data_IF_416056626692
#
_entry.id   IF_416056626692
#
_cell.length_a   1.000
_cell.length_b   1.000
_cell.length_c   1.000
_cell.angle_alpha   90.00
_cell.angle_beta   90.00
_cell.angle_gamma   90.00
#
_symmetry.space_group_name_H-M   'P 1'
#
loop_
_entity.id
_entity.type
_entity.pdbx_description
1 polymer ?
#
# COMPACT_ATOMS: atom_id res chain seq x y z
N UNK A 1 13.97 6.77 5.01
CA UNK A 1 13.74 5.32 4.24
C UNK A 1 13.49 5.09 2.63
N UNK A 2 14.26 3.99 2.13
CA UNK A 2 14.06 3.73 0.57
C UNK A 2 13.41 2.11 0.51
N UNK A 3 12.63 1.55 -0.14
CA UNK A 3 12.00 0.53 -0.22
C UNK A 3 12.16 0.42 -1.82
N UNK A 4 12.96 -0.73 -2.37
CA UNK A 4 13.08 -1.67 -3.26
C UNK A 4 12.31 -2.82 -3.46
N UNK A 5 11.41 -3.44 -4.23
CA UNK A 5 11.46 -4.45 -4.57
C UNK A 5 11.38 -4.80 -5.27
N UNK A 6 11.53 -6.48 -5.38
CA UNK A 6 11.89 -7.07 -6.60
C UNK A 6 10.97 -8.28 -7.33
N UNK A 7 10.15 -7.82 -8.17
CA UNK A 7 8.82 -7.89 -8.78
C UNK A 7 8.85 -9.95 -8.88
N UNK A 8 10.11 -10.55 -8.99
CA UNK A 8 9.94 -11.64 -9.41
C UNK A 8 10.32 -12.54 -8.04
N UNK A 9 11.00 -12.47 -7.12
CA UNK A 9 11.75 -12.98 -6.42
C UNK A 9 11.33 -12.71 -4.66
N UNK A 10 9.93 -11.71 -4.72
CA UNK A 10 9.27 -11.79 -3.54
C UNK A 10 10.35 -10.90 -2.83
N UNK A 11 11.57 -10.26 -2.92
CA UNK A 11 12.69 -10.28 -2.02
C UNK A 11 12.10 -8.32 -2.00
N UNK A 12 12.46 -8.05 -0.77
CA UNK A 12 12.18 -6.82 -0.11
C UNK A 12 13.94 -6.18 0.32
N UNK A 13 14.20 -5.19 -0.17
CA UNK A 13 15.51 -4.15 0.17
C UNK A 13 15.16 -2.94 0.56
N UNK A 14 15.44 -2.54 1.79
CA UNK A 14 15.54 -1.47 2.76
C UNK A 14 16.43 -0.93 2.88
N UNK A 15 16.87 0.51 2.35
CA UNK A 15 18.49 1.53 2.50
C UNK A 15 17.71 2.85 3.56
N UNK A 16 18.75 2.94 4.29
CA UNK A 16 18.43 4.06 5.20
C UNK A 16 19.14 4.84 4.04
N UNK A 17 19.33 6.00 3.82
CA UNK A 17 20.29 7.04 2.92
C UNK A 17 21.04 7.37 4.01
N UNK A 18 20.18 8.26 5.29
CA UNK A 18 20.97 8.63 6.27
C UNK A 18 22.59 7.45 7.19
N UNK A 19 22.36 6.48 7.32
CA UNK A 19 23.31 5.75 7.89
C UNK A 19 23.93 5.31 7.20
N UNK A 20 23.31 4.80 5.60
CA UNK A 20 23.96 4.18 4.99
C UNK A 20 23.52 2.06 5.04
N UNK A 21 23.02 1.96 6.37
CA UNK A 21 22.31 0.69 6.20
C UNK A 21 21.49 -0.03 4.92
N UNK A 22 21.53 -1.19 4.79
CA UNK A 22 20.73 -1.92 4.09
C UNK A 22 20.41 -3.07 4.94
N UNK A 23 19.37 -3.47 4.51
CA UNK A 23 18.46 -4.93 5.06
C UNK A 23 17.85 -5.69 3.88
N UNK A 24 17.65 -6.78 3.82
CA UNK A 24 16.81 -7.76 2.97
C UNK A 24 15.51 -8.27 4.04
N UNK A 25 14.98 -7.82 3.48
CA UNK A 25 13.45 -8.77 4.23
C UNK A 25 12.73 -9.55 3.13
N UNK A 26 12.47 -10.57 3.93
CA UNK A 26 11.92 -11.89 3.36
C UNK A 26 10.36 -11.91 3.66
N UNK A 27 9.26 -11.75 3.30
CA UNK A 27 7.87 -12.04 3.43
C UNK A 27 7.72 -14.12 3.69
N UNK A 28 6.84 -13.81 4.45
CA UNK A 28 6.78 -15.18 5.32
C UNK A 28 6.59 -16.26 3.90
N UNK A 29 5.19 -15.73 3.66
CA UNK A 29 4.27 -16.11 2.09
C UNK A 29 4.77 -15.23 0.85
N UNK A 30 4.76 -16.36 0.38
CA UNK A 30 5.46 -16.19 -1.43
C UNK A 30 3.90 -15.89 -2.07
N UNK A 31 3.46 -15.08 -2.59
CA UNK A 31 2.40 -14.56 -3.49
C UNK A 31 2.80 -13.32 -3.81
N UNK A 32 2.04 -12.48 -4.62
CA UNK A 32 2.47 -11.00 -5.69
C UNK A 32 1.51 -10.54 -4.79
N UNK A 33 2.11 -9.65 -4.60
CA UNK A 33 1.99 -8.37 -3.66
C UNK A 33 2.35 -6.74 -3.83
N UNK A 34 1.39 -6.05 -3.67
CA UNK A 34 2.24 -4.32 -3.45
C UNK A 34 2.71 -4.32 -2.20
N UNK A 35 3.93 -3.33 -2.12
CA UNK A 35 4.52 -2.70 -0.86
C UNK A 35 4.00 -1.60 -0.82
N UNK A 36 4.39 -0.62 0.39
CA UNK A 36 4.04 0.92 0.57
C UNK A 36 4.88 0.86 2.30
N UNK A 37 5.68 1.76 2.16
CA UNK A 37 6.22 2.44 3.42
C UNK A 37 5.94 3.48 3.96
N UNK A 38 5.88 3.48 4.77
CA UNK A 38 5.66 4.67 6.07
C UNK A 38 5.81 4.65 7.25
N UNK A 39 5.45 5.37 8.32
CA UNK A 39 5.94 5.63 9.85
C UNK A 39 4.85 5.97 10.53
N UNK A 40 4.88 5.67 11.77
CA UNK A 40 3.90 5.95 13.04
C UNK A 40 4.30 7.17 13.53
N UNK A 41 3.49 8.29 13.39
CA UNK A 41 3.28 9.90 13.40
C UNK A 41 3.38 10.26 15.06
N UNK A 42 2.88 8.98 15.84
CA UNK A 42 2.68 9.47 17.16
C UNK A 42 3.89 8.67 17.92
N UNK A 43 5.00 8.16 17.16
CA UNK A 43 6.63 8.10 17.87
C UNK A 43 7.33 8.91 17.59
N UNK A 44 7.98 9.19 18.28
CA UNK A 44 9.06 10.20 18.15
C UNK A 44 10.23 10.10 17.33
N UNK A 45 10.68 8.97 16.94
CA UNK A 45 11.77 8.19 16.15
C UNK A 45 11.11 7.53 14.90
N UNK A 46 9.77 8.48 14.27
CA UNK A 46 9.14 7.63 13.22
C UNK A 46 9.63 6.07 13.01
N UNK A 47 8.89 5.49 13.41
CA UNK A 47 8.50 3.87 14.15
C UNK A 47 8.20 3.41 12.52
N UNK A 48 9.53 3.11 11.41
CA UNK A 48 9.22 3.02 10.11
C UNK A 48 8.45 1.73 9.91
N UNK A 49 7.34 1.50 8.83
CA UNK A 49 6.61 0.33 9.08
C UNK A 49 6.46 -0.16 7.37
N UNK A 50 6.25 -1.55 6.46
CA UNK A 50 6.23 -1.68 5.62
C UNK A 50 5.07 -2.55 5.43
N UNK A 51 3.92 -1.70 4.86
CA UNK A 51 2.65 -2.53 4.44
C UNK A 51 3.31 -3.53 3.94
N UNK A 52 2.21 -4.96 2.93
CA UNK A 52 2.28 -5.55 2.13
C UNK A 52 0.62 -5.49 1.98
N UNK A 53 0.34 -5.81 0.61
CA UNK A 53 -0.65 -5.41 0.34
C UNK A 53 -1.02 -7.05 -0.75
N UNK A 54 -1.95 -7.92 -0.56
CA UNK A 54 -2.04 -9.32 -1.72
C UNK A 54 -2.76 -8.31 -2.54
N UNK A 55 -2.11 -8.89 -3.91
CA UNK A 55 -2.97 -8.21 -5.52
C UNK A 55 -2.88 -9.19 -6.31
N UNK A 56 -3.50 -9.25 -7.16
CA UNK A 56 -3.25 -10.13 -8.13
C UNK A 56 -3.34 -9.14 -9.39
N UNK A 57 -2.67 -9.32 -10.55
CA UNK A 57 -2.93 -9.15 -12.36
C UNK A 57 -3.91 -9.20 -12.56
N UNK A 58 -5.12 -8.55 -12.98
CA UNK A 58 -5.65 -8.80 -14.21
C UNK A 58 -5.03 -9.06 -15.54
N UNK A 59 -4.36 -9.02 -16.29
CA UNK A 59 -3.66 -8.98 -17.18
C UNK A 59 -2.02 -9.66 -17.34
N UNK A 60 -1.50 -9.86 -16.50
CA UNK A 60 0.28 -10.09 -16.67
C UNK A 60 0.99 -9.06 -17.23
N UNK A 61 0.74 -8.40 -17.09
CA UNK A 61 1.26 -6.74 -17.92
C UNK A 61 1.54 -6.08 -16.95
N UNK A 62 3.16 -5.58 -16.77
CA UNK A 62 3.77 -4.54 -15.62
C UNK A 62 3.06 -3.32 -15.97
N UNK A 63 2.73 -3.14 -14.68
CA UNK A 63 2.07 -1.76 -15.09
C UNK A 63 0.54 -1.58 -14.64
N UNK A 64 -0.46 -2.92 -15.10
CA UNK A 64 -1.74 -2.87 -14.65
C UNK A 64 -2.06 -2.86 -14.15
N UNK A 65 -3.56 -2.27 -13.43
CA UNK A 65 -4.03 -2.17 -12.15
C UNK A 65 -4.54 -3.09 -11.76
N UNK A 66 -4.04 -3.45 -10.74
CA UNK A 66 -4.18 -4.54 -9.60
C UNK A 66 -5.73 -4.51 -8.98
N UNK A 67 -6.50 -6.09 -9.04
CA UNK A 67 -7.29 -6.02 -8.43
C UNK A 67 -7.15 -6.08 -6.67
N UNK A 68 -7.63 -5.29 -5.77
CA UNK A 68 -7.21 -5.43 -4.37
C UNK A 68 -8.28 -6.04 -3.72
N UNK A 69 -8.26 -7.05 -3.16
CA UNK A 69 -9.14 -8.22 -2.85
C UNK A 69 -8.76 -8.84 -1.50
N UNK A 70 -9.09 -8.60 -0.44
CA UNK A 70 -8.57 -9.04 1.27
C UNK A 70 -9.48 -10.25 1.44
N UNK A 71 -10.68 -10.54 0.62
CA UNK A 71 -11.44 -11.64 0.88
C UNK A 71 -11.29 -12.95 0.02
N UNK A 72 -10.13 -12.79 -0.56
CA UNK A 72 -10.22 -14.00 -1.29
C UNK A 72 -10.14 -15.02 -0.39
N UNK A 73 -10.54 -16.54 -0.44
CA UNK A 73 -10.50 -17.91 0.53
C UNK A 73 -8.99 -18.36 0.08
N UNK A 74 -8.63 -18.04 1.69
CA UNK A 74 -6.86 -18.73 1.90
C UNK A 74 -6.23 -17.68 1.85
N UNK A 75 -5.65 -17.42 3.25
CA UNK A 75 -4.50 -16.86 3.68
C UNK A 75 -3.94 -15.26 3.01
N UNK A 76 -4.48 -14.75 2.38
CA UNK A 76 -3.97 -13.71 1.76
C UNK A 76 -4.69 -12.49 2.78
N UNK A 77 -4.03 -12.04 3.85
CA UNK A 77 -4.33 -10.55 4.32
C UNK A 77 -3.18 -9.46 4.31
N UNK A 78 -3.58 -8.72 4.61
CA UNK A 78 -2.35 -7.32 4.75
C UNK A 78 -1.48 -7.70 5.94
N UNK A 79 -0.28 -7.66 5.54
CA UNK A 79 0.78 -7.40 6.45
C UNK A 79 1.38 -6.21 6.82
N UNK A 80 2.14 -6.03 8.11
CA UNK A 80 2.54 -5.08 8.75
C UNK A 80 4.04 -5.77 8.98
N UNK A 81 5.56 -4.95 8.54
CA UNK A 81 6.47 -5.45 8.96
C UNK A 81 7.19 -4.37 10.16
N UNK A 82 7.21 -4.64 11.20
CA UNK A 82 7.81 -3.88 11.97
C UNK A 82 8.96 -4.02 12.27
N UNK A 83 10.35 -2.83 11.95
CA UNK A 83 11.44 -3.15 11.96
C UNK A 83 11.93 -3.38 13.40
N UNK A 84 11.19 -3.01 14.51
CA UNK A 84 11.87 -3.26 16.31
C UNK A 84 11.63 -4.49 16.37
N UNK A 85 10.32 -4.85 16.00
CA UNK A 85 10.50 -6.66 16.35
C UNK A 85 11.23 -7.82 15.20
N UNK A 86 11.67 -7.38 13.79
CA UNK A 86 11.78 -8.20 13.07
C UNK A 86 11.07 -9.14 12.42
N UNK A 87 9.74 -8.64 12.48
CA UNK A 87 8.55 -9.16 12.35
C UNK A 87 7.61 -8.74 11.63
N UNK A 88 6.62 -10.10 10.35
CA UNK A 88 5.78 -9.82 9.89
C UNK A 88 4.42 -10.02 11.14
N UNK A 89 3.57 -8.96 10.35
CA UNK A 89 1.92 -9.47 11.77
C UNK A 89 1.12 -9.26 10.41
N UNK A 90 -0.44 -9.90 10.51
CA UNK A 90 -1.28 -9.43 10.15
C UNK A 90 -1.79 -8.40 10.60
N UNK A 91 -3.03 -7.70 9.70
CA UNK A 91 -3.86 -6.82 9.98
C UNK A 91 -5.04 -6.85 8.91
N UNK A 92 -6.27 -6.62 10.05
CA UNK A 92 -7.58 -7.19 10.09
C UNK A 92 -8.41 -5.90 9.29
N UNK A 93 -8.51 -5.77 7.84
CA UNK A 93 -8.44 -4.31 6.96
C UNK A 93 -9.75 -5.34 5.99
N UNK A 94 -10.64 -4.38 6.22
CA UNK A 94 -11.91 -4.48 5.28
C UNK A 94 -11.98 -3.76 4.27
N UNK A 95 -11.63 -4.23 3.39
CA UNK A 95 -11.67 -3.82 1.87
C UNK A 95 -13.19 -4.11 0.91
N UNK A 96 -13.71 -2.81 0.03
CA UNK A 96 -14.67 -2.88 -0.96
C UNK A 96 -13.47 -3.49 -2.07
N UNK A 97 -14.22 -4.28 -2.87
CA UNK A 97 -13.25 -4.88 -4.39
C UNK A 97 -12.94 -3.07 -5.32
N UNK A 98 -11.54 -3.00 -5.41
CA UNK A 98 -11.26 -2.27 -6.51
C UNK A 98 -10.10 -2.13 -7.10
N UNK A 99 -9.63 -1.61 -8.14
CA UNK A 99 -8.70 -1.98 -8.77
C UNK A 99 -7.66 -0.75 -8.15
N UNK A 100 -6.69 -1.03 -8.41
CA UNK A 100 -5.76 -0.27 -7.71
C UNK A 100 -4.41 0.14 -8.65
N UNK A 101 -4.21 1.67 -8.76
CA UNK A 101 -3.30 1.79 -9.59
C UNK A 101 -1.51 1.15 -9.13
N UNK A 102 -1.17 0.78 -9.61
CA UNK A 102 0.66 0.31 -9.13
C UNK A 102 0.89 1.84 -9.15
N UNK A 103 2.26 1.53 -7.72
CA UNK A 103 2.98 2.83 -7.77
C UNK A 103 2.44 3.80 -6.56
N UNK A 104 1.82 3.65 -6.15
CA UNK A 104 1.38 4.35 -4.64
C UNK A 104 2.50 5.33 -4.46
N UNK A 105 1.84 6.45 -3.32
CA UNK A 105 2.99 7.64 -2.98
C UNK A 105 3.06 7.78 -1.52
N UNK A 106 4.26 7.85 -0.98
CA UNK A 106 4.21 7.94 0.56
C UNK A 106 4.32 9.59 0.97
N UNK A 107 3.32 10.00 1.07
CA UNK A 107 3.63 11.79 2.21
C UNK A 107 3.18 11.81 3.51
N UNK A 108 3.97 12.12 4.31
CA UNK A 108 4.03 12.50 5.36
C UNK A 108 3.51 11.36 6.65
N UNK A 109 4.41 9.88 5.99
CA UNK A 109 4.52 8.75 6.67
C UNK A 109 3.06 7.97 6.33
N UNK A 110 2.17 8.41 6.03
CA UNK A 110 1.11 7.58 4.80
C UNK A 110 1.46 7.32 3.93
N UNK A 111 0.31 6.31 2.76
CA UNK A 111 0.60 6.19 1.65
C UNK A 111 -0.44 6.10 0.63
N UNK A 112 -0.39 6.40 0.07
CA UNK A 112 -1.83 7.11 -1.23
C UNK A 112 -1.91 5.78 -2.27
N UNK A 113 -3.14 5.72 -3.08
CA UNK A 113 -2.28 4.70 -4.08
C UNK A 113 -3.87 5.73 -4.95
N UNK A 114 -4.15 5.65 -6.05
CA UNK A 114 -5.55 5.64 -6.74
C UNK A 114 -5.86 4.57 -6.68
N UNK A 115 -7.40 4.44 -6.81
CA UNK A 115 -8.46 3.40 -6.78
C UNK A 115 -9.30 4.15 -8.02
N UNK A 116 -9.64 2.66 -8.92
CA UNK A 116 -10.85 2.89 -10.19
C UNK A 116 -12.32 1.62 -9.65
N UNK A 117 -12.95 2.28 -9.62
CA UNK A 117 -14.01 1.05 -9.91
C UNK A 117 -14.09 0.12 -11.33
N UNK A 118 -14.94 -0.95 -10.76
CA UNK A 118 -14.53 -1.80 -12.17
C UNK A 118 -15.33 -1.33 -13.46
N UNK A 119 -16.01 0.06 -13.46
CA UNK A 119 -16.80 0.70 -14.56
C UNK A 119 -15.29 1.41 -15.06
N UNK A 120 -14.51 1.48 -14.84
CA UNK A 120 -13.38 2.80 -15.27
C UNK A 120 -13.94 4.36 -14.71
N UNK A 121 -14.74 4.62 -14.59
CA UNK A 121 -15.30 6.29 -14.02
C UNK A 121 -15.00 6.73 -13.02
N UNK A 122 -14.64 6.15 -12.07
CA UNK A 122 -14.89 6.65 -11.15
C UNK A 122 -13.39 6.78 -10.62
N UNK A 123 -12.89 7.79 -9.81
CA UNK A 123 -11.41 7.75 -9.21
C UNK A 123 -11.52 8.39 -7.62
N UNK A 124 -10.70 7.19 -7.13
CA UNK A 124 -10.93 7.86 -5.43
C UNK A 124 -9.46 7.54 -5.10
N UNK A 125 -8.91 8.32 -4.22
CA UNK A 125 -7.94 8.00 -3.49
C UNK A 125 -8.13 6.90 -2.21
N UNK A 126 -7.26 5.92 -1.97
CA UNK A 126 -7.03 5.09 -0.72
C UNK A 126 -5.94 5.42 -0.20
N UNK A 127 -5.88 5.79 1.17
CA UNK A 127 -4.39 6.54 1.70
C UNK A 127 -4.54 4.92 3.32
N UNK A 128 -3.49 4.39 3.41
CA UNK A 128 -3.63 3.66 4.66
C UNK A 128 -2.63 4.74 5.79
N UNK A 129 -3.30 5.05 6.74
CA UNK A 129 -2.66 5.49 8.20
C UNK A 129 -1.80 4.65 8.99
N UNK A 130 0.00 5.02 8.89
CA UNK A 130 0.58 4.28 9.85
C UNK A 130 0.40 4.20 10.75
N UNK A 131 0.08 5.00 11.61
CA UNK A 131 -0.59 5.10 13.15
C UNK A 131 -1.47 4.69 13.87
N UNK A 132 -2.86 4.50 12.85
CA UNK A 132 -3.95 4.17 12.92
C UNK A 132 -4.07 2.36 12.52
N UNK A 133 -3.22 2.23 11.40
CA UNK A 133 -3.15 1.27 10.83
C UNK A 133 -4.61 0.69 10.02
N UNK A 134 -4.92 1.75 9.35
CA UNK A 134 -6.26 1.95 9.02
C UNK A 134 -6.44 2.54 7.66
N UNK A 135 -7.26 1.47 6.34
CA UNK A 135 -7.56 2.11 5.39
C UNK A 135 -8.33 3.18 5.25
N UNK A 136 -8.39 4.09 4.77
CA UNK A 136 -9.46 5.74 4.19
C UNK A 136 -9.36 5.73 2.64
N UNK A 137 -10.32 5.49 2.22
CA UNK A 137 -10.72 6.42 1.18
C UNK A 137 -11.21 7.44 1.03
N UNK A 138 -10.57 8.05 -0.03
CA UNK A 138 -10.75 10.00 0.16
C UNK A 138 -11.38 10.18 -1.49
N UNK A 139 -12.63 11.07 -1.26
CA UNK A 139 -13.09 11.18 -2.63
C UNK A 139 -11.97 12.24 -3.03
N UNK A 140 -12.01 12.50 -4.61
CA UNK A 140 -11.25 13.42 -5.53
C UNK A 140 -11.89 14.26 -5.56
N UNK A 141 -11.11 15.53 -5.63
CA UNK A 141 -12.27 16.94 -5.74
C UNK A 141 -13.17 16.46 -7.44
N UNK A 142 -14.24 16.48 -7.74
CA UNK A 142 -14.90 16.36 -9.65
C UNK A 142 -14.79 17.43 -10.06
N UNK A 143 -14.46 17.87 -11.22
CA UNK A 143 -14.60 19.28 -11.83
C UNK A 143 -15.64 20.00 -12.37
N UNK A 144 -16.50 19.16 -11.41
CA UNK A 144 -18.34 19.71 -11.47
C UNK A 144 -18.59 20.57 -11.26
N UNK A 145 -17.86 21.40 -9.83
CA UNK A 145 -18.17 23.11 -9.29
C UNK A 145 -17.68 23.88 -9.99
N UNK A 146 -18.19 24.13 -11.15
CA UNK A 146 -18.00 25.79 -11.72
C UNK A 146 -19.48 26.05 -12.91
N UNK A 147 -20.72 25.79 -12.12
CA UNK A 147 -21.93 26.24 -12.06
C UNK A 147 -22.48 27.53 -11.17
N UNK A 148 -21.57 28.48 -10.83
CA UNK A 148 -22.18 29.70 -10.11
C UNK A 148 -23.98 29.84 -10.93
N UNK A 149 -24.47 30.18 -10.15
CA UNK A 149 -26.04 31.24 -10.08
C UNK A 149 -25.74 32.22 -11.03
N UNK A 150 -26.35 31.78 -12.27
CA UNK A 150 -26.78 33.54 -13.14
C UNK A 150 -27.41 34.04 -12.74
#
# INVERSE_FOLDING_TARGET
MLLCTHPKSNRLVVWNPFSGKTRWIQPQKHYNSAYAMGYDKNELCHNYKILRLPCYYDHGKLGSWKKLDANLEGDLRFEIYEFGSNSWRSVDVITTQAYLQPGGVSLKGDTYWVLSNHKGFDYSLLSFDFSEERLQRLCVPTSHDEQGPA
#
